data_IF_948432173751
#
_entry.id   IF_948432173751
#
_cell.length_a   1.000
_cell.length_b   1.000
_cell.length_c   1.000
_cell.angle_alpha   90.00
_cell.angle_beta   90.00
_cell.angle_gamma   90.00
#
_symmetry.space_group_name_H-M   'P 1'
#
loop_
_entity.id
_entity.type
_entity.pdbx_description
1 polymer ?
#
# COMPACT_ATOMS: atom_id res chain seq x y z
N UNK A 1 -39.47 -19.45 -39.33
CA UNK A 1 -38.72 -18.33 -38.11
C UNK A 1 -38.88 -19.60 -36.72
N UNK A 2 -37.81 -19.95 -35.98
CA UNK A 2 -38.21 -20.33 -34.99
C UNK A 2 -36.29 -20.38 -34.35
N UNK A 3 -36.14 -19.00 -32.85
CA UNK A 3 -35.12 -18.95 -32.94
C UNK A 3 -34.00 -19.87 -32.10
N UNK A 4 -32.73 -20.12 -32.76
CA UNK A 4 -31.78 -20.72 -32.09
C UNK A 4 -31.54 -19.49 -30.55
N UNK A 5 -31.63 -19.85 -29.38
CA UNK A 5 -31.12 -19.33 -27.93
C UNK A 5 -30.37 -19.98 -27.43
N UNK A 6 -28.86 -19.75 -27.63
CA UNK A 6 -28.09 -20.51 -26.88
C UNK A 6 -28.19 -20.40 -25.70
N UNK A 7 -27.88 -21.58 -24.67
CA UNK A 7 -28.15 -21.42 -23.15
C UNK A 7 -26.34 -21.19 -22.75
N UNK A 8 -26.13 -20.34 -22.78
CA UNK A 8 -24.84 -19.82 -21.65
C UNK A 8 -25.02 -20.58 -20.27
N UNK A 9 -24.59 -21.54 -19.88
CA UNK A 9 -24.01 -21.68 -18.90
C UNK A 9 -23.44 -20.71 -17.64
N UNK A 10 -24.82 -19.82 -17.26
CA UNK A 10 -23.84 -19.08 -16.30
C UNK A 10 -22.86 -19.65 -15.17
N UNK A 11 -21.75 -19.31 -15.07
CA UNK A 11 -20.75 -20.18 -13.94
C UNK A 11 -21.22 -19.89 -12.68
N UNK A 12 -21.20 -20.99 -11.81
CA UNK A 12 -22.18 -21.62 -10.71
C UNK A 12 -21.14 -20.24 -10.05
N UNK A 13 -22.12 -19.26 -9.45
CA UNK A 13 -21.45 -18.07 -8.59
C UNK A 13 -21.14 -18.32 -6.92
N UNK A 14 -19.67 -18.60 -6.97
CA UNK A 14 -19.35 -18.97 -5.40
C UNK A 14 -20.14 -17.74 -4.15
N UNK A 15 -21.30 -17.96 -3.89
CA UNK A 15 -22.01 -17.14 -2.78
C UNK A 15 -20.43 -16.73 -1.80
N UNK A 16 -20.46 -15.07 -1.72
CA UNK A 16 -19.22 -14.77 -0.71
C UNK A 16 -19.30 -15.13 0.55
N UNK A 17 -18.40 -15.19 1.77
CA UNK A 17 -18.66 -16.05 2.83
C UNK A 17 -19.48 -14.62 3.98
N UNK A 18 -18.89 -13.31 3.28
CA UNK A 18 -20.83 -12.45 3.96
C UNK A 18 -21.81 -12.43 3.32
N UNK A 19 -22.35 -12.98 2.25
CA UNK A 19 -23.37 -13.21 1.74
C UNK A 19 -24.00 -14.85 2.60
N UNK A 20 -22.95 -15.72 2.96
CA UNK A 20 -23.69 -16.53 3.69
C UNK A 20 -23.58 -16.67 5.60
N UNK A 21 -22.85 -15.66 6.25
CA UNK A 21 -23.33 -14.76 7.21
C UNK A 21 -23.97 -14.12 7.22
N UNK A 22 -24.92 -13.30 6.05
CA UNK A 22 -25.59 -12.38 6.03
C UNK A 22 -27.31 -12.90 5.29
N UNK A 23 -26.78 -13.98 4.89
CA UNK A 23 -28.48 -14.80 4.29
C UNK A 23 -29.68 -14.76 5.08
N UNK A 24 -29.16 -14.17 6.76
CA UNK A 24 -30.27 -13.81 7.37
C UNK A 24 -30.37 -11.63 6.83
N UNK A 25 -31.22 -11.93 5.68
CA UNK A 25 -31.58 -11.26 4.81
C UNK A 25 -32.75 -10.19 5.38
N UNK A 26 -33.49 -11.37 6.21
CA UNK A 26 -34.73 -11.05 6.84
C UNK A 26 -34.38 -10.21 8.36
N UNK A 27 -33.36 -9.31 8.57
CA UNK A 27 -33.44 -8.10 9.15
C UNK A 27 -33.88 -7.10 9.35
N UNK A 28 -33.75 -6.71 7.55
CA UNK A 28 -34.28 -5.54 6.85
C UNK A 28 -35.57 -5.38 6.56
N UNK A 29 -36.44 -6.94 6.21
CA UNK A 29 -37.29 -7.49 5.59
C UNK A 29 -38.23 -6.98 7.02
N UNK A 30 -38.05 -7.35 7.74
CA UNK A 30 -39.01 -7.60 9.48
C UNK A 30 -39.41 -6.16 9.82
N UNK A 31 -38.28 -5.23 9.74
CA UNK A 31 -38.90 -3.79 10.69
C UNK A 31 -38.77 -2.68 9.77
N UNK A 32 -39.79 -2.10 9.15
CA UNK A 32 -39.20 -0.96 8.11
C UNK A 32 -39.64 0.48 8.80
N UNK A 33 -39.71 0.44 10.30
CA UNK A 33 -39.48 1.19 10.52
C UNK A 33 -38.35 1.41 11.94
N UNK A 34 -37.66 2.11 11.66
CA UNK A 34 -37.15 3.11 12.53
C UNK A 34 -36.53 4.28 11.82
N UNK A 35 -37.37 4.79 11.83
CA UNK A 35 -36.84 7.16 11.62
C UNK A 35 -35.86 6.65 12.19
N UNK A 36 -34.51 7.03 11.71
CA UNK A 36 -33.33 6.75 12.87
C UNK A 36 -33.17 8.67 12.28
N UNK A 37 -33.88 9.06 14.26
CA UNK A 37 -33.72 10.51 14.53
C UNK A 37 -32.39 10.38 14.70
N UNK A 38 -31.74 11.34 13.44
CA UNK A 38 -30.10 11.62 13.60
C UNK A 38 -30.04 12.55 14.94
N UNK A 39 -29.45 11.99 15.66
CA UNK A 39 -28.48 12.23 17.15
C UNK A 39 -27.39 13.17 16.95
N UNK A 40 -27.44 14.19 17.07
CA UNK A 40 -25.98 14.88 16.31
C UNK A 40 -25.08 14.78 17.92
N UNK A 41 -25.66 14.19 19.12
CA UNK A 41 -24.75 14.13 20.31
C UNK A 41 -24.09 12.87 20.88
N UNK A 42 -24.70 11.63 19.99
CA UNK A 42 -24.03 10.15 20.56
C UNK A 42 -22.56 9.67 19.85
N UNK A 43 -22.43 10.18 18.83
CA UNK A 43 -21.21 9.09 18.15
C UNK A 43 -20.19 10.35 17.72
N UNK A 44 -19.61 11.33 17.99
CA UNK A 44 -18.41 11.81 17.42
C UNK A 44 -17.49 11.41 19.13
N UNK A 45 -16.48 11.07 17.76
CA UNK A 45 -15.50 11.14 19.24
C UNK A 45 -14.95 12.40 19.82
N UNK A 46 -15.03 12.62 21.28
CA UNK A 46 -14.57 13.46 21.75
C UNK A 46 -13.22 13.56 21.71
N UNK A 47 -12.38 14.13 20.61
CA UNK A 47 -11.20 14.01 20.71
C UNK A 47 -11.25 15.51 21.36
N UNK A 48 -10.15 14.93 22.65
CA UNK A 48 -9.78 16.05 23.70
C UNK A 48 -8.99 16.95 23.08
N UNK A 49 -7.88 16.93 21.90
CA UNK A 49 -6.89 17.63 21.69
C UNK A 49 -7.70 19.07 20.75
N UNK A 50 -7.06 20.03 20.51
CA UNK A 50 -7.31 21.01 20.50
C UNK A 50 -6.91 21.00 18.90
N UNK A 51 -7.12 21.23 18.31
CA UNK A 51 -6.70 21.04 16.59
C UNK A 51 -7.13 19.75 15.95
N UNK A 52 -8.40 20.09 15.10
CA UNK A 52 -9.09 18.46 14.97
C UNK A 52 -8.49 17.77 13.54
N UNK A 53 -8.19 16.81 14.54
CA UNK A 53 -7.33 15.31 13.26
C UNK A 53 -7.99 15.21 12.02
N UNK A 54 -7.85 14.73 11.21
CA UNK A 54 -8.19 13.92 10.20
C UNK A 54 -8.97 12.65 10.62
N UNK A 55 -10.16 12.56 9.60
CA UNK A 55 -10.45 11.48 10.23
C UNK A 55 -10.50 10.28 8.67
N UNK A 56 -9.77 8.95 9.58
CA UNK A 56 -9.67 8.00 8.22
C UNK A 56 -10.61 6.85 8.68
N UNK A 57 -11.88 6.70 8.22
CA UNK A 57 -12.65 5.15 8.39
C UNK A 57 -11.79 3.87 7.17
N UNK A 58 -11.56 2.58 7.84
CA UNK A 58 -11.37 2.18 7.62
C UNK A 58 -12.32 0.79 7.73
N UNK A 59 -12.52 0.25 6.29
CA UNK A 59 -13.19 -1.27 6.24
C UNK A 59 -12.60 -2.16 6.55
N UNK A 60 -13.13 -3.28 6.86
CA UNK A 60 -12.83 -4.75 7.43
C UNK A 60 -12.03 -5.45 6.35
N UNK A 61 -13.01 -6.52 5.64
CA UNK A 61 -13.38 -7.18 5.02
C UNK A 61 -12.96 -7.02 3.63
N UNK A 62 -11.91 -8.12 3.33
CA UNK A 62 -11.00 -7.89 1.77
C UNK A 62 -10.54 -6.59 1.99
N UNK A 63 -10.26 -5.96 3.23
CA UNK A 63 -9.72 -4.51 3.24
C UNK A 63 -8.39 -4.72 3.85
N UNK A 64 -8.31 -5.18 5.11
CA UNK A 64 -7.74 -5.01 6.50
C UNK A 64 -7.33 -6.68 6.74
N UNK A 65 -8.23 -7.24 6.80
CA UNK A 65 -8.39 -8.77 6.39
C UNK A 65 -9.00 -9.71 5.79
N UNK A 66 -9.10 -10.96 5.53
CA UNK A 66 -9.81 -11.83 5.26
C UNK A 66 -10.29 -13.10 5.38
N UNK A 67 -11.48 -13.29 5.44
CA UNK A 67 -12.56 -14.72 6.17
C UNK A 67 -13.24 -15.58 5.50
N UNK A 68 -12.98 -16.89 5.69
CA UNK A 68 -13.81 -17.40 5.25
C UNK A 68 -14.21 -18.77 6.11
N UNK A 69 -15.13 -19.63 5.89
CA UNK A 69 -15.55 -21.03 6.34
C UNK A 69 -14.90 -21.98 6.65
N UNK A 70 -14.07 -22.10 5.66
CA UNK A 70 -13.81 -23.80 4.80
C UNK A 70 -12.01 -23.19 5.99
N UNK A 71 -12.17 -24.45 6.72
CA UNK A 71 -10.60 -24.55 6.79
C UNK A 71 -9.61 -24.37 5.69
N UNK A 72 -8.11 -23.43 5.95
CA UNK A 72 -6.94 -23.60 5.08
C UNK A 72 -5.81 -23.80 6.02
N UNK A 73 -4.80 -24.23 5.73
CA UNK A 73 -3.71 -23.97 6.68
C UNK A 73 -2.82 -23.15 7.18
N UNK A 74 -3.10 -21.71 6.33
CA UNK A 74 -2.68 -20.45 7.06
C UNK A 74 -3.26 -19.67 7.17
N UNK A 75 -3.95 -19.59 8.75
CA UNK A 75 -4.41 -18.33 9.06
C UNK A 75 -3.85 -17.88 10.44
N UNK A 76 -4.10 -16.46 10.60
CA UNK A 76 -3.46 -15.98 11.79
C UNK A 76 -4.93 -15.96 12.77
N UNK A 77 -5.95 -15.89 13.17
CA UNK A 77 -7.02 -16.17 13.51
C UNK A 77 -8.36 -17.14 13.24
N UNK A 78 -9.12 -18.17 14.09
CA UNK A 78 -9.92 -18.70 14.84
C UNK A 78 -10.45 -18.48 15.23
N UNK A 79 -11.79 -18.07 14.79
CA UNK A 79 -13.38 -17.66 15.87
C UNK A 79 -14.09 -18.54 15.68
N UNK A 80 -14.64 -19.20 17.09
CA UNK A 80 -16.22 -19.54 17.00
C UNK A 80 -16.98 -18.29 17.58
N UNK A 81 -17.97 -18.38 15.97
CA UNK A 81 -19.56 -17.25 16.24
C UNK A 81 -20.47 -17.73 16.40
N UNK A 82 -21.20 -17.08 17.28
CA UNK A 82 -23.09 -17.14 17.74
C UNK A 82 -23.56 -16.24 16.56
N UNK A 83 -24.46 -17.07 15.41
CA UNK A 83 -25.03 -15.70 14.83
C UNK A 83 -26.44 -16.83 14.96
N UNK A 84 -27.75 -15.84 14.98
CA UNK A 84 -29.05 -16.76 15.21
C UNK A 84 -29.15 -18.00 15.99
N UNK A 85 -28.45 -18.48 17.00
CA UNK A 85 -28.10 -19.59 17.74
C UNK A 85 -27.49 -20.77 16.75
N UNK A 86 -27.12 -19.80 15.59
CA UNK A 86 -25.92 -21.37 14.90
C UNK A 86 -24.62 -21.00 15.14
N UNK A 87 -23.78 -21.61 15.41
CA UNK A 87 -22.41 -21.72 15.58
C UNK A 87 -21.29 -22.03 14.40
N UNK A 88 -20.52 -21.22 14.41
CA UNK A 88 -19.80 -20.76 12.82
C UNK A 88 -18.58 -20.77 13.48
N UNK A 89 -17.42 -22.07 12.51
CA UNK A 89 -15.88 -21.43 12.45
C UNK A 89 -15.68 -20.58 11.61
N UNK A 90 -15.04 -19.69 11.92
CA UNK A 90 -13.92 -18.43 11.11
C UNK A 90 -13.13 -18.95 11.09
N UNK A 91 -12.23 -18.68 9.59
CA UNK A 91 -10.89 -19.20 9.50
C UNK A 91 -10.85 -17.11 9.13
N UNK A 92 -9.60 -16.40 9.35
CA UNK A 92 -9.23 -15.38 9.17
C UNK A 92 -7.69 -14.61 8.67
N UNK A 93 -7.18 -14.44 7.67
CA UNK A 93 -5.92 -13.99 7.77
C UNK A 93 -5.72 -12.51 7.69
N UNK A 94 -4.66 -11.91 8.81
CA UNK A 94 -4.60 -10.49 8.50
C UNK A 94 -3.76 -10.03 7.12
N UNK A 95 -3.94 -8.70 6.68
CA UNK A 95 -3.63 -8.15 5.61
C UNK A 95 -1.88 -8.04 5.93
N UNK A 96 -0.79 -8.21 5.28
CA UNK A 96 0.34 -8.17 6.20
C UNK A 96 0.40 -6.59 5.99
N UNK A 97 1.14 -6.18 6.97
CA UNK A 97 1.78 -4.35 7.37
C UNK A 97 0.75 -3.83 7.95
N UNK A 98 -0.55 -4.06 8.37
CA UNK A 98 -1.58 -4.08 9.47
C UNK A 98 -1.21 -3.28 10.38
N UNK A 99 0.26 -3.37 11.60
CA UNK A 99 0.74 -3.30 12.59
C UNK A 99 1.16 -2.03 12.22
N UNK A 100 2.18 -1.67 11.58
CA UNK A 100 2.88 -0.64 10.75
C UNK A 100 1.74 0.31 10.01
N UNK A 101 1.14 0.22 9.73
CA UNK A 101 -0.22 1.03 9.24
C UNK A 101 -0.90 1.71 9.94
N UNK A 102 -1.53 0.92 11.21
CA UNK A 102 -2.25 1.79 12.43
C UNK A 102 -1.34 2.57 12.95
N UNK A 103 0.08 2.29 13.62
CA UNK A 103 1.17 3.06 13.76
C UNK A 103 1.04 4.41 13.55
N UNK A 104 1.22 4.29 11.82
CA UNK A 104 1.45 5.35 11.16
C UNK A 104 0.38 6.50 11.68
N UNK A 105 -0.83 5.60 10.72
CA UNK A 105 -1.94 6.32 10.41
C UNK A 105 -2.35 7.10 11.82
N UNK A 106 -2.16 6.51 13.02
CA UNK A 106 -2.59 7.17 14.33
C UNK A 106 -1.82 8.31 14.92
N UNK A 107 -1.04 8.70 13.90
CA UNK A 107 -0.27 9.97 14.02
C UNK A 107 -0.94 11.17 13.77
N UNK A 108 -1.39 10.56 12.63
CA UNK A 108 -2.15 11.40 11.96
C UNK A 108 -3.96 11.89 11.67
N UNK A 109 -4.39 11.10 12.36
CA UNK A 109 -5.82 10.57 12.34
C UNK A 109 -6.47 9.96 13.22
N UNK A 110 -7.52 9.99 13.74
CA UNK A 110 -8.24 9.55 14.29
C UNK A 110 -8.98 8.73 13.61
N UNK A 111 -8.99 7.31 14.14
CA UNK A 111 -9.18 5.93 13.01
C UNK A 111 -10.05 5.29 13.62
N UNK A 112 -11.44 5.23 12.94
CA UNK A 112 -12.93 4.69 12.97
C UNK A 112 -12.54 3.35 11.72
N UNK A 113 -12.80 2.24 12.79
CA UNK A 113 -13.14 0.88 12.13
C UNK A 113 -14.61 0.61 11.81
N UNK A 114 -14.70 0.55 10.52
CA UNK A 114 -16.44 0.80 9.70
C UNK A 114 -16.67 -0.39 9.07
N UNK A 115 -17.36 -1.07 9.31
CA UNK A 115 -17.57 -2.80 8.37
C UNK A 115 -18.94 -2.77 8.03
N UNK A 116 -19.76 -3.63 7.08
CA UNK A 116 -20.64 -3.78 6.61
C UNK A 116 -20.80 -5.09 7.19
N UNK A 117 -19.66 -5.64 8.22
CA UNK A 117 -20.32 -7.12 8.71
C UNK A 117 -20.78 -6.80 10.07
N UNK A 118 -21.29 -8.16 10.23
CA UNK A 118 -22.19 -8.50 11.97
C UNK A 118 -20.88 -7.90 12.80
N UNK A 119 -21.57 -7.73 13.91
CA UNK A 119 -20.59 -7.16 15.37
C UNK A 119 -20.38 -8.37 16.12
N UNK A 120 -20.64 -9.56 16.11
CA UNK A 120 -20.07 -10.97 16.31
C UNK A 120 -18.96 -11.64 15.56
N UNK A 121 -18.79 -11.07 14.73
CA UNK A 121 -17.74 -11.72 13.44
C UNK A 121 -16.61 -10.49 14.14
N UNK A 122 -16.82 -9.30 13.36
CA UNK A 122 -16.10 -8.13 13.19
C UNK A 122 -15.16 -7.72 14.80
N UNK A 123 -16.38 -7.48 15.88
CA UNK A 123 -15.42 -7.62 16.81
C UNK A 123 -14.04 -7.92 17.32
N UNK A 124 -14.17 -9.35 17.80
CA UNK A 124 -13.01 -10.31 18.02
C UNK A 124 -11.89 -10.12 16.85
N UNK A 125 -12.53 -9.82 15.27
CA UNK A 125 -11.48 -9.88 14.64
C UNK A 125 -10.47 -8.14 15.24
N UNK A 126 -11.42 -7.38 15.21
CA UNK A 126 -10.60 -6.03 15.41
C UNK A 126 -9.62 -6.38 16.91
N UNK A 127 -10.23 -7.00 17.88
CA UNK A 127 -9.60 -7.51 19.01
C UNK A 127 -7.99 -7.74 18.57
N UNK A 128 -8.29 -8.59 17.71
CA UNK A 128 -6.92 -9.13 17.25
C UNK A 128 -5.81 -8.43 16.31
N UNK A 129 -6.75 -8.01 15.37
CA UNK A 129 -5.81 -6.57 14.20
C UNK A 129 -5.15 -5.02 15.12
N UNK A 130 -6.47 -4.54 16.11
CA UNK A 130 -5.42 -3.43 17.16
C UNK A 130 -5.81 -3.68 18.71
N UNK A 131 -5.10 -3.81 19.11
CA UNK A 131 -4.83 -4.62 20.23
C UNK A 131 -3.96 -4.03 21.43
N UNK A 132 -3.83 -2.29 20.76
CA UNK A 132 -3.27 -1.27 21.03
C UNK A 132 -4.92 -0.48 21.62
N UNK A 133 -5.78 -0.65 20.73
CA UNK A 133 -7.22 0.34 20.71
C UNK A 133 -6.55 1.73 20.24
N UNK A 134 -6.25 1.63 18.65
CA UNK A 134 -6.10 2.91 17.94
C UNK A 134 -7.07 3.48 17.18
N UNK A 135 -7.89 3.06 16.97
CA UNK A 135 -9.29 3.01 16.66
C UNK A 135 -10.20 3.81 17.27
N UNK A 136 -10.62 5.06 17.75
CA UNK A 136 -11.28 5.50 18.56
C UNK A 136 -12.92 4.89 18.21
N UNK A 137 -13.46 4.82 17.28
CA UNK A 137 -14.89 4.12 17.14
C UNK A 137 -14.71 2.68 16.11
N UNK A 138 -15.66 1.93 16.34
CA UNK A 138 -15.88 0.88 15.90
C UNK A 138 -17.64 0.68 15.35
N UNK A 139 -17.69 0.90 14.59
CA UNK A 139 -18.72 0.91 13.62
C UNK A 139 -19.32 -0.66 13.10
N UNK A 140 -20.03 -1.06 12.56
CA UNK A 140 -20.62 -2.14 11.87
C UNK A 140 -21.85 -2.31 11.37
N UNK A 141 -22.43 -2.78 10.49
CA UNK A 141 -23.77 -3.26 9.97
C UNK A 141 -25.11 -2.10 10.41
N UNK A 142 -24.96 -2.47 11.10
CA UNK A 142 -26.09 -1.33 11.82
C UNK A 142 -26.06 -0.29 11.89
N UNK A 143 -24.74 0.37 11.99
CA UNK A 143 -24.37 1.34 11.72
C UNK A 143 -24.43 1.94 10.10
N UNK A 144 -24.73 1.30 9.07
CA UNK A 144 -24.45 1.26 7.66
C UNK A 144 -26.03 1.71 7.01
N UNK A 145 -26.26 2.81 6.20
CA UNK A 145 -27.53 3.07 5.28
C UNK A 145 -27.59 1.60 4.68
N UNK A 146 -28.78 1.96 4.69
CA UNK A 146 -29.28 1.40 3.38
C UNK A 146 -29.84 1.86 1.95
N UNK A 147 -28.94 1.08 0.79
CA UNK A 147 -29.55 1.90 -0.07
C UNK A 147 -29.22 1.41 -1.89
N UNK A 148 -30.16 1.10 -2.31
CA UNK A 148 -30.84 0.00 -3.46
C UNK A 148 -30.81 -1.68 -2.33
N UNK A 149 -30.05 -1.98 -3.37
CA UNK A 149 -30.47 -3.67 -2.82
C UNK A 149 -28.97 -3.98 -2.11
N UNK A 150 -28.43 -3.26 -1.50
CA UNK A 150 -26.83 -3.05 -0.85
C UNK A 150 -26.81 -2.32 0.18
N UNK A 151 -25.85 -2.00 1.35
CA UNK A 151 -24.89 -1.03 2.24
C UNK A 151 -24.38 -0.08 1.71
N UNK A 152 -24.12 0.94 2.41
CA UNK A 152 -23.07 1.93 2.28
C UNK A 152 -23.08 2.98 3.73
N UNK A 153 -21.68 3.54 4.34
CA UNK A 153 -21.31 3.96 4.40
C UNK A 153 -21.47 5.40 5.01
N UNK A 154 -22.96 5.91 5.26
CA UNK A 154 -22.95 7.54 5.06
C UNK A 154 -22.31 8.16 5.53
N UNK A 155 -20.83 8.80 5.27
CA UNK A 155 -19.81 9.87 6.09
C UNK A 155 -20.67 11.08 6.74
N UNK A 156 -21.61 11.42 6.05
CA UNK A 156 -22.47 12.45 7.24
C UNK A 156 -22.74 12.29 8.03
N UNK A 157 -22.71 10.97 8.64
CA UNK A 157 -23.20 10.61 10.19
C UNK A 157 -22.30 10.60 10.87
N UNK A 158 -21.15 10.89 10.73
CA UNK A 158 -20.22 11.26 11.33
C UNK A 158 -19.68 12.59 12.44
N UNK A 159 -20.95 13.45 11.69
CA UNK A 159 -20.53 14.78 12.34
C UNK A 159 -19.72 15.61 12.07
N UNK A 160 -19.14 15.19 10.85
CA UNK A 160 -17.35 15.79 10.70
C UNK A 160 -17.72 16.45 9.50
N UNK A 161 -17.00 17.68 9.50
CA UNK A 161 -16.87 18.29 8.21
C UNK A 161 -16.02 16.82 6.89
N UNK A 162 -16.71 17.21 5.90
CA UNK A 162 -15.96 15.86 4.84
C UNK A 162 -14.95 16.41 4.13
N UNK A 163 -14.32 17.52 4.07
CA UNK A 163 -13.16 18.23 3.74
C UNK A 163 -12.04 17.33 4.80
N UNK A 164 -12.34 17.35 6.35
CA UNK A 164 -11.40 16.42 7.09
C UNK A 164 -11.63 14.75 7.32
N UNK A 165 -13.08 13.75 6.05
CA UNK A 165 -12.65 12.50 6.11
C UNK A 165 -12.33 12.01 5.02
N UNK A 166 -11.44 10.48 5.24
CA UNK A 166 -11.27 9.70 4.23
C UNK A 166 -11.73 8.42 4.67
N UNK A 167 -12.25 8.09 3.47
CA UNK A 167 -12.85 6.56 3.65
C UNK A 167 -11.98 5.11 2.81
N UNK A 168 -11.23 4.55 3.17
CA UNK A 168 -10.57 3.26 2.80
C UNK A 168 -11.49 2.02 2.33
N UNK A 169 -11.98 1.91 0.78
CA UNK A 169 -12.75 0.85 1.12
C UNK A 169 -12.51 -0.11 -0.16
N UNK A 170 -12.43 -1.01 -0.13
CA UNK A 170 -12.15 -2.12 -1.30
C UNK A 170 -13.61 -1.84 -2.53
N UNK A 171 -14.55 -1.66 -1.98
CA UNK A 171 -16.07 -1.74 -2.67
C UNK A 171 -16.88 -0.25 -2.79
N UNK A 172 -16.84 0.00 -3.89
CA UNK A 172 -16.55 1.71 -4.50
C UNK A 172 -18.71 1.79 -3.84
N UNK A 173 -19.06 0.94 -3.37
CA UNK A 173 -20.62 0.88 -3.37
C UNK A 173 -20.43 1.47 -2.01
N UNK A 174 -19.61 1.20 -0.71
CA UNK A 174 -19.55 1.63 0.34
C UNK A 174 -19.30 2.89 0.69
N UNK A 175 -19.35 3.59 -0.59
CA UNK A 175 -19.11 5.18 -0.21
C UNK A 175 -19.62 6.06 -1.48
N UNK A 176 -20.77 5.17 -2.09
CA UNK A 176 -21.20 5.98 -2.83
C UNK A 176 -21.89 7.09 -3.00
N UNK A 177 -22.41 7.59 -1.47
CA UNK A 177 -23.14 8.54 -1.26
C UNK A 177 -21.64 10.17 -0.58
N UNK A 178 -20.66 9.44 -0.96
CA UNK A 178 -19.29 10.39 -0.28
C UNK A 178 -18.66 10.23 -1.36
N UNK A 179 -18.31 10.07 -3.18
CA UNK A 179 -17.65 9.55 -3.86
C UNK A 179 -16.11 10.23 -3.28
N UNK A 180 -16.40 11.19 -3.44
CA UNK A 180 -14.70 12.30 -3.68
C UNK A 180 -14.29 11.97 -2.06
N UNK A 181 -14.73 11.68 -0.92
CA UNK A 181 -13.64 11.34 0.18
C UNK A 181 -13.39 9.69 -0.18
N UNK A 182 -13.65 8.52 -0.94
CA UNK A 182 -13.03 7.41 -1.30
C UNK A 182 -11.68 7.80 -1.73
N UNK A 183 -10.98 6.31 -1.08
CA UNK A 183 -9.55 5.44 -1.51
C UNK A 183 -10.19 4.41 -1.84
N UNK A 184 -10.39 3.68 -3.30
CA UNK A 184 -10.21 2.40 -3.52
C UNK A 184 -9.75 1.68 -3.62
N UNK A 185 -9.20 0.98 -2.29
CA UNK A 185 -7.80 0.13 -1.79
C UNK A 185 -8.37 -1.32 -3.35
N UNK A 186 -7.39 -2.59 -3.50
CA UNK A 186 -7.24 -3.71 -3.94
C UNK A 186 -7.53 -4.23 -3.14
N UNK A 187 -8.66 -5.20 -3.23
CA UNK A 187 -9.31 -6.51 -2.05
C UNK A 187 -7.90 -7.08 -1.96
N UNK A 188 -8.25 -7.63 -1.00
CA UNK A 188 -7.15 -8.92 -0.10
C UNK A 188 -7.54 -10.18 -0.01
N UNK A 189 -7.02 -10.79 -0.15
CA UNK A 189 -7.58 -12.53 -0.12
C UNK A 189 -6.19 -13.12 0.94
N UNK A 190 -5.33 -13.99 -0.27
CA UNK A 190 -4.71 -15.04 0.82
C UNK A 190 -2.84 -14.57 0.27
N UNK A 191 -2.75 -13.31 -0.38
CA UNK A 191 -1.30 -13.00 -0.77
C UNK A 191 -0.02 -12.59 0.19
N UNK A 192 0.14 -13.72 0.84
CA UNK A 192 1.34 -13.23 2.54
C UNK A 192 2.03 -11.69 1.67
N UNK A 193 2.41 -11.67 0.26
CA UNK A 193 3.37 -10.93 0.11
C UNK A 193 2.85 -9.31 -0.99
N UNK A 194 1.38 -9.24 -0.31
CA UNK A 194 0.27 -8.29 -0.62
C UNK A 194 1.16 -6.73 0.09
N UNK A 195 1.33 -5.91 -0.68
CA UNK A 195 1.83 -4.71 -0.07
C UNK A 195 0.85 -3.00 -0.34
N UNK A 196 -0.49 -3.62 -0.11
CA UNK A 196 -1.14 -2.08 -0.67
C UNK A 196 -1.19 -1.35 0.63
N UNK A 197 -1.19 -1.98 2.11
CA UNK A 197 -1.05 -1.42 2.58
C UNK A 197 0.19 -0.16 3.28
N UNK A 198 1.33 -0.74 2.61
CA UNK A 198 2.87 0.21 2.63
C UNK A 198 2.33 0.49 1.39
N UNK A 199 1.94 0.55 0.21
CA UNK A 199 2.12 1.01 -0.99
C UNK A 199 1.36 2.57 -0.94
N UNK A 200 -0.28 2.34 0.15
CA UNK A 200 -1.36 3.65 0.11
C UNK A 200 -0.32 4.53 1.13
N UNK A 201 -0.03 4.11 2.19
CA UNK A 201 -0.01 4.37 3.64
C UNK A 201 1.25 6.01 3.23
N UNK A 202 2.09 6.18 2.20
CA UNK A 202 2.10 7.38 2.03
C UNK A 202 1.83 8.70 1.87
N UNK A 203 0.68 8.37 0.98
CA UNK A 203 -0.08 8.86 -0.20
C UNK A 203 -1.09 9.26 1.35
N UNK A 204 -1.73 8.59 2.37
CA UNK A 204 -2.52 8.66 3.41
C UNK A 204 -2.14 9.91 4.33
N UNK A 205 -0.78 9.76 4.66
CA UNK A 205 0.05 10.34 5.35
C UNK A 205 0.37 11.80 4.62
N UNK A 206 0.56 11.60 3.15
CA UNK A 206 0.33 13.27 2.77
C UNK A 206 -0.36 13.67 2.28
N UNK A 207 -1.93 13.37 2.12
CA UNK A 207 -2.91 13.88 2.07
C UNK A 207 -3.67 14.72 3.59
N UNK A 208 -3.36 14.17 4.77
CA UNK A 208 -3.71 14.25 6.13
C UNK A 208 -3.16 15.91 6.19
N UNK A 209 -1.99 16.16 5.71
CA UNK A 209 -1.50 17.66 5.63
C UNK A 209 -2.42 18.90 4.84
N UNK A 210 -3.60 18.18 3.73
CA UNK A 210 -4.37 19.19 3.11
C UNK A 210 -5.15 19.92 4.12
N UNK A 211 -5.69 20.84 3.57
CA UNK A 211 -7.11 21.65 3.81
C UNK A 211 -8.37 21.28 3.85
N UNK A 212 -7.98 20.42 2.17
CA UNK A 212 -8.99 19.51 2.11
C UNK A 212 -8.76 18.53 1.07
N UNK A 213 -8.94 16.94 1.96
CA UNK A 213 -8.93 15.58 1.40
C UNK A 213 -9.20 15.51 0.23
N UNK A 214 -10.20 16.01 -0.40
CA UNK A 214 -11.10 15.99 -1.70
C UNK A 214 -10.82 16.49 -2.75
N UNK A 215 -10.65 15.83 -3.80
CA UNK A 215 -11.48 14.58 -4.21
C UNK A 215 -10.11 13.13 -4.30
N UNK A 216 -10.36 12.19 -2.95
CA UNK A 216 -9.27 11.58 -3.08
C UNK A 216 -8.45 10.45 -3.92
N UNK A 217 -9.48 9.90 -4.38
CA UNK A 217 -9.16 9.22 -5.63
C UNK A 217 -8.25 9.32 -6.66
N UNK A 218 -8.78 11.01 -6.61
CA UNK A 218 -7.81 11.55 -8.27
C UNK A 218 -6.66 11.89 -7.15
N UNK A 219 -6.48 12.87 -6.04
CA UNK A 219 -5.22 12.96 -5.88
C UNK A 219 -4.59 11.83 -5.35
N UNK A 220 -4.93 10.58 -4.97
CA UNK A 220 -4.01 9.68 -5.53
C UNK A 220 -3.39 9.12 -6.70
N UNK A 221 -4.09 9.09 -7.51
CA UNK A 221 -3.88 8.88 -8.92
C UNK A 221 -2.35 9.79 -9.20
N UNK A 222 -2.87 10.92 -8.88
CA UNK A 222 -1.66 12.33 -9.23
C UNK A 222 -0.56 12.15 -8.42
N UNK A 223 -0.69 11.93 -6.99
CA UNK A 223 0.46 11.14 -5.74
C UNK A 223 1.19 9.99 -6.54
N UNK A 224 0.64 8.96 -7.11
CA UNK A 224 1.04 7.61 -7.85
C UNK A 224 2.33 8.49 -9.22
N UNK A 225 1.57 8.92 -9.99
CA UNK A 225 2.01 9.97 -10.77
C UNK A 225 3.89 10.52 -10.69
N UNK A 226 3.47 11.50 -10.07
CA UNK A 226 5.10 12.29 -9.50
C UNK A 226 5.57 11.14 -8.75
N UNK A 227 5.51 10.26 -8.05
CA UNK A 227 6.61 8.89 -7.49
C UNK A 227 7.14 8.31 -8.99
N UNK A 228 5.76 8.05 -9.84
CA UNK A 228 6.58 7.61 -10.79
C UNK A 228 7.46 8.17 -11.47
N UNK A 229 7.72 9.80 -11.67
CA UNK A 229 8.49 10.93 -12.51
C UNK A 229 9.55 10.72 -11.58
N UNK A 230 9.45 11.06 -10.26
CA UNK A 230 10.80 10.65 -9.27
C UNK A 230 11.38 9.70 -9.46
N UNK A 231 10.85 8.86 -9.69
CA UNK A 231 12.09 7.95 -9.19
C UNK A 231 12.76 7.19 -11.25
N UNK A 232 12.08 7.70 -12.24
CA UNK A 232 12.75 7.98 -13.35
C UNK A 232 13.57 9.08 -12.91
N UNK A 233 13.64 10.00 -12.80
CA UNK A 233 14.61 11.29 -13.10
C UNK A 233 15.98 10.42 -11.81
N UNK A 234 15.59 9.69 -10.39
CA UNK A 234 16.69 9.10 -9.80
C UNK A 234 17.62 8.14 -10.50
N UNK A 235 16.71 7.01 -11.41
CA UNK A 235 17.54 6.19 -12.25
C UNK A 235 18.14 7.10 -13.47
N UNK A 236 17.55 7.84 -14.02
CA UNK A 236 18.49 8.49 -15.21
C UNK A 236 19.73 9.17 -14.63
N UNK A 237 19.52 10.21 -13.16
CA UNK A 237 20.86 10.83 -13.20
C UNK A 237 21.85 9.88 -12.42
N UNK A 238 21.30 8.60 -11.90
CA UNK A 238 22.14 7.06 -11.33
C UNK A 238 23.32 6.24 -12.55
N UNK A 239 22.02 6.47 -13.59
CA UNK A 239 22.76 5.95 -14.96
C UNK A 239 23.96 6.59 -15.37
N UNK A 240 23.25 8.26 -15.87
CA UNK A 240 24.30 9.04 -16.33
C UNK A 240 25.61 9.15 -15.41
N UNK A 241 25.67 9.34 -13.65
CA UNK A 241 27.02 8.93 -12.76
C UNK A 241 27.66 7.54 -13.22
N UNK A 242 26.96 6.55 -13.06
CA UNK A 242 27.84 5.47 -13.43
C UNK A 242 28.62 5.47 -14.68
N UNK A 243 27.71 5.93 -16.00
CA UNK A 243 28.40 6.41 -17.21
C UNK A 243 29.70 6.62 -17.43
N UNK A 244 29.28 8.11 -17.00
CA UNK A 244 30.17 9.13 -16.27
C UNK A 244 32.02 8.65 -15.75
N UNK A 245 31.59 8.08 -14.76
CA UNK A 245 32.17 6.79 -14.15
C UNK A 245 32.91 5.79 -14.59
N UNK A 246 32.35 5.34 -15.50
CA UNK A 246 32.95 4.17 -16.11
C UNK A 246 33.99 5.02 -17.73
N UNK A 247 33.26 6.19 -17.98
CA UNK A 247 34.39 7.03 -19.18
C UNK A 247 35.43 7.26 -18.83
N UNK A 248 35.57 8.21 -17.34
CA UNK A 248 36.64 8.67 -16.92
C UNK A 248 37.62 7.65 -16.10
N UNK A 249 37.31 6.40 -16.04
CA UNK A 249 37.86 4.71 -15.79
C UNK A 249 38.51 4.68 -17.12
N UNK A 250 37.92 4.15 -17.99
CA UNK A 250 38.04 3.71 -19.31
C UNK A 250 39.45 4.92 -20.18
N UNK A 251 39.42 6.07 -19.42
CA UNK A 251 40.88 7.36 -19.80
C UNK A 251 41.40 7.07 -19.25
N UNK A 252 41.31 6.41 -17.94
CA UNK A 252 42.41 6.87 -17.28
C UNK A 252 43.53 5.27 -17.33
N UNK A 253 42.38 4.05 -17.69
CA UNK A 253 43.15 3.04 -18.16
C UNK A 253 43.88 3.02 -19.66
N UNK A 254 44.01 4.45 -20.46
CA UNK A 254 44.18 4.70 -21.65
C UNK A 254 45.18 5.36 -21.14
N UNK A 255 45.46 6.39 -20.61
CA UNK A 255 46.97 7.26 -20.03
C UNK A 255 47.67 6.28 -19.74
N UNK A 256 47.00 5.30 -18.77
CA UNK A 256 48.24 4.27 -18.28
C UNK A 256 49.45 3.58 -18.83
N UNK A 257 48.12 2.99 -19.92
CA UNK A 257 48.71 2.17 -21.64
C UNK A 257 49.50 2.70 -22.43
N UNK A 258 49.21 3.92 -22.27
CA UNK A 258 49.88 4.97 -23.41
C UNK A 258 51.44 5.39 -22.42
N UNK A 259 51.27 5.63 -21.31
CA UNK A 259 52.65 5.82 -20.56
C UNK A 259 53.77 4.26 -20.49
N UNK A 260 52.86 3.72 -20.43
CA UNK A 260 53.75 2.44 -20.58
C UNK A 260 54.72 1.91 -21.67
N UNK A 261 54.07 2.11 -22.78
CA UNK A 261 54.26 2.25 -24.07
C UNK A 261 55.38 3.05 -24.63
N UNK A 262 55.40 4.50 -24.32
CA UNK A 262 56.08 5.70 -24.15
C UNK A 262 57.65 4.85 -23.17
N UNK A 263 57.40 4.68 -22.16
CA UNK A 263 58.67 4.41 -21.32
C UNK A 263 59.50 2.77 -22.25
N UNK A 264 58.86 2.24 -22.32
CA UNK A 264 59.24 1.06 -23.14
C UNK A 264 60.09 1.55 -24.39
N UNK A 265 59.25 2.27 -25.17
CA UNK A 265 60.21 3.18 -26.28
C UNK A 265 61.52 3.50 -25.71
N UNK A 266 61.27 4.51 -24.77
CA UNK A 266 62.26 5.38 -24.32
C UNK A 266 63.62 4.64 -24.05
N UNK A 267 63.32 3.42 -22.94
CA UNK A 267 64.01 2.75 -22.52
C UNK A 267 64.41 1.21 -23.51
N UNK A 268 63.94 1.52 -24.65
CA UNK A 268 64.81 0.53 -26.13
C UNK A 268 65.76 1.58 -27.07
N UNK A 269 64.99 2.81 -26.90
CA UNK A 269 65.91 3.95 -27.51
C UNK A 269 67.66 3.88 -26.83
N UNK A 270 67.36 4.19 -25.31
CA UNK A 270 68.68 4.29 -24.48
C UNK A 270 69.39 2.90 -24.46
N UNK A 271 69.03 1.69 -24.60
CA UNK A 271 69.96 0.63 -24.82
C UNK A 271 70.38 0.71 -26.20
N UNK A 272 69.79 0.97 -27.31
CA UNK A 272 70.52 1.30 -28.66
C UNK A 272 71.58 2.06 -28.74
N UNK A 273 71.28 3.42 -28.28
CA UNK A 273 72.45 4.34 -28.24
C UNK A 273 73.83 3.98 -27.26
N UNK A 274 73.51 3.22 -26.17
CA UNK A 274 74.83 2.77 -25.56
C UNK A 274 75.55 1.33 -26.52
N UNK A 275 75.11 0.87 -27.62
CA UNK A 275 75.76 -0.19 -28.03
C UNK A 275 77.03 0.74 -29.13
N UNK A 276 76.68 1.81 -29.87
CA UNK A 276 77.01 2.63 -30.57
C UNK A 276 78.26 3.32 -29.88
N UNK A 277 78.42 3.23 -28.50
CA UNK A 277 80.11 4.35 -28.46
C UNK A 277 80.56 3.26 -26.93
N UNK A 278 80.68 1.65 -27.77
CA UNK A 278 81.73 1.03 -26.67
C UNK A 278 82.87 0.61 -27.54
N UNK A 279 82.46 1.04 -29.12
CA UNK A 279 83.86 0.27 -29.97
C UNK A 279 85.10 0.83 -30.47
N UNK A 280 85.18 2.17 -29.61
CA UNK A 280 86.15 2.83 -30.19
C UNK A 280 87.30 3.80 -28.48
N UNK A 281 86.99 3.02 -27.29
CA UNK A 281 88.24 3.53 -25.93
C UNK A 281 88.18 2.30 -25.92
N UNK A 282 89.75 1.45 -26.58
CA UNK A 282 90.26 0.82 -26.25
C UNK A 282 91.24 0.57 -27.04
N UNK A 283 92.90 0.79 -27.07
CA UNK A 283 93.91 0.63 -25.77
C UNK A 283 94.83 1.46 -26.61
N UNK A 284 95.06 2.85 -25.56
CA UNK A 284 96.55 3.12 -25.71
C UNK A 284 97.06 3.73 -24.00
N UNK A 285 98.19 3.44 -23.95
CA UNK A 285 99.27 3.72 -22.21
C UNK A 285 98.89 3.25 -21.32
N UNK A 286 99.68 1.84 -21.17
CA UNK A 286 100.10 1.90 -20.12
C UNK A 286 101.61 3.09 -19.71
N UNK A 287 101.99 3.79 -18.82
CA UNK A 287 103.27 4.06 -18.46
C UNK A 287 103.24 5.30 -17.26
N UNK A 288 103.79 4.47 -16.30
CA UNK A 288 104.44 5.57 -15.50
C UNK A 288 103.94 5.53 -13.65
N UNK A 289 105.11 5.29 -13.06
CA UNK A 289 105.07 4.66 -11.74
C UNK A 289 104.36 4.77 -10.30
#
# INVERSE_FOLDING_TARGET
MQNNQIIYSQPQEKRSFLSRLCSCFEYFKKNPKQENQYHPEIDSPKSSFIGQRKIIVLDLDETLVHSQFQHFDSYDLALDIVVQSQNFKVFVIVRPGIKQFFDQLNQFYDIILWTASLKEYAMPVMDYIDPDRKAVERLFRDSCTPFKNGLTKDLTKLGRDLKDVVIVDNSVFSFIMNPENGLQIKDFFFDKFDKELETILPFLIWISQLSDVRPVQIQYGEFQKKKRLEKKSDEQQNLYGISKSVTIQRKKLNRKSLIKTLTEHVMERARVGKEDTNESEKETFEMGN
#
